data_IF_609976965716
#
_entry.id   IF_609976965716
#
_cell.length_a   1.000
_cell.length_b   1.000
_cell.length_c   1.000
_cell.angle_alpha   90.00
_cell.angle_beta   90.00
_cell.angle_gamma   90.00
#
_symmetry.space_group_name_H-M   'P 1'
#
loop_
_entity.id
_entity.type
_entity.pdbx_description
1 polymer ?
#
# COMPACT_ATOMS: atom_id res chain seq x y z
N UNK A 1 -19.74 -49.13 -26.94
CA UNK A 1 -20.30 -47.78 -26.64
C UNK A 1 -20.32 -47.32 -25.05
N UNK A 2 -19.66 -46.00 -25.29
CA UNK A 2 -19.51 -45.47 -23.90
C UNK A 2 -18.75 -45.96 -23.21
N UNK A 3 -17.75 -45.24 -22.53
CA UNK A 3 -17.74 -43.36 -22.53
C UNK A 3 -16.63 -42.95 -21.97
N UNK A 4 -15.35 -42.39 -23.02
CA UNK A 4 -14.45 -41.40 -21.99
C UNK A 4 -15.22 -40.34 -20.99
N UNK A 5 -14.75 -40.72 -20.03
CA UNK A 5 -14.55 -39.84 -18.49
C UNK A 5 -14.23 -38.36 -18.94
N UNK A 6 -14.52 -37.55 -19.63
CA UNK A 6 -13.77 -35.84 -19.35
C UNK A 6 -13.84 -35.63 -18.60
N UNK A 7 -12.63 -35.52 -17.71
CA UNK A 7 -12.25 -34.67 -16.19
C UNK A 7 -12.11 -33.53 -16.70
N UNK A 8 -13.14 -32.62 -16.51
CA UNK A 8 -13.52 -30.94 -16.54
C UNK A 8 -12.72 -30.13 -15.70
N UNK A 9 -11.20 -29.90 -15.50
CA UNK A 9 -10.70 -29.77 -14.52
C UNK A 9 -10.96 -28.28 -14.48
N UNK A 10 -11.58 -27.32 -13.24
CA UNK A 10 -12.37 -25.80 -13.26
C UNK A 10 -10.86 -25.35 -14.02
N UNK A 11 -11.29 -23.81 -14.69
CA UNK A 11 -10.60 -22.79 -15.45
C UNK A 11 -10.02 -22.59 -14.31
N UNK A 12 -8.35 -22.84 -14.12
CA UNK A 12 -7.02 -22.48 -13.40
C UNK A 12 -7.22 -20.90 -14.43
N UNK A 13 -7.80 -19.72 -13.24
CA UNK A 13 -7.54 -18.62 -13.35
C UNK A 13 -5.72 -17.96 -13.89
N UNK A 14 -5.64 -17.57 -14.78
CA UNK A 14 -4.50 -16.86 -14.64
C UNK A 14 -4.35 -15.35 -13.96
N UNK A 15 -3.52 -15.58 -12.93
CA UNK A 15 -2.91 -14.34 -12.26
C UNK A 15 -2.72 -12.94 -12.71
N UNK A 16 -3.01 -12.02 -12.44
CA UNK A 16 -2.99 -10.64 -13.50
C UNK A 16 -3.73 -9.36 -12.69
N UNK A 17 -3.53 -8.68 -12.14
CA UNK A 17 -4.11 -7.20 -11.79
C UNK A 17 -5.54 -6.62 -11.41
N UNK A 18 -6.29 -7.98 -10.87
CA UNK A 18 -7.24 -7.49 -10.60
C UNK A 18 -7.67 -8.32 -8.99
N UNK A 19 -7.04 -8.46 -8.03
CA UNK A 19 -7.23 -8.33 -6.85
C UNK A 19 -7.85 -7.59 -5.80
N UNK A 20 -8.99 -7.67 -5.16
CA UNK A 20 -9.54 -6.98 -4.50
C UNK A 20 -8.61 -6.25 -3.23
N UNK A 21 -8.73 -5.12 -3.08
CA UNK A 21 -7.69 -4.94 -2.19
C UNK A 21 -8.73 -3.77 -0.89
N UNK A 22 -8.64 -3.70 -0.16
CA UNK A 22 -9.49 -3.25 1.17
C UNK A 22 -7.63 -2.33 1.19
N UNK A 23 -8.26 -0.70 1.24
CA UNK A 23 -7.32 -0.23 1.46
C UNK A 23 -7.57 0.90 2.60
N UNK A 24 -7.22 1.35 3.49
CA UNK A 24 -7.47 2.21 4.81
C UNK A 24 -6.74 3.25 4.61
N UNK A 25 -7.75 4.58 4.86
CA UNK A 25 -7.01 5.72 5.33
C UNK A 25 -7.84 6.41 6.73
N UNK A 26 -6.81 6.77 7.75
CA UNK A 26 -7.28 7.18 8.72
C UNK A 26 -6.84 9.16 9.01
N UNK A 27 -8.42 9.77 8.83
CA UNK A 27 -8.60 11.19 9.11
C UNK A 27 -8.53 11.44 10.70
N UNK A 28 -7.76 12.39 10.80
CA UNK A 28 -7.40 12.94 12.26
C UNK A 28 -7.83 14.44 12.34
N UNK A 29 -8.70 14.62 11.40
CA UNK A 29 -9.43 16.28 11.06
C UNK A 29 -8.18 17.17 11.13
N UNK A 30 -8.21 18.17 11.67
CA UNK A 30 -7.57 19.38 11.32
C UNK A 30 -5.81 19.00 12.00
N UNK A 31 -5.65 17.52 12.16
CA UNK A 31 -4.30 17.30 12.32
C UNK A 31 -3.66 16.59 11.20
N UNK A 32 -4.41 16.39 9.91
CA UNK A 32 -4.66 15.89 8.32
C UNK A 32 -4.79 14.63 8.62
N UNK A 33 -4.14 13.38 8.17
CA UNK A 33 -4.66 12.20 7.58
C UNK A 33 -3.46 10.99 7.27
N UNK A 34 -3.61 9.81 7.93
CA UNK A 34 -2.45 8.69 7.70
C UNK A 34 -3.43 7.69 6.47
N UNK A 35 -1.95 7.50 5.82
CA UNK A 35 -2.91 6.17 4.30
C UNK A 35 -1.58 5.55 4.19
N UNK A 36 -1.83 4.78 2.45
CA UNK A 36 -0.87 3.65 2.51
C UNK A 36 0.43 4.69 2.11
N UNK A 37 0.29 5.79 1.67
CA UNK A 37 1.48 6.01 1.01
C UNK A 37 2.15 6.79 1.70
N UNK A 38 1.91 7.30 3.34
CA UNK A 38 2.86 7.63 4.13
C UNK A 38 3.84 6.93 4.79
N UNK A 39 2.64 5.44 5.35
CA UNK A 39 3.22 4.50 5.87
C UNK A 39 4.45 3.90 4.89
N UNK A 40 4.13 3.72 3.94
CA UNK A 40 4.94 3.14 2.22
C UNK A 40 6.24 3.76 2.83
N UNK A 41 6.32 5.38 2.58
CA UNK A 41 7.35 6.20 2.46
C UNK A 41 8.16 6.15 4.01
N UNK A 42 7.65 6.35 5.68
CA UNK A 42 8.07 5.53 6.60
C UNK A 42 8.79 4.23 6.58
N UNK A 43 8.24 3.29 6.12
CA UNK A 43 9.14 2.08 5.75
C UNK A 43 10.60 2.02 5.26
N UNK A 44 9.57 2.70 3.83
CA UNK A 44 10.76 3.06 3.07
C UNK A 44 12.21 3.86 3.92
N UNK A 45 12.14 4.57 4.30
CA UNK A 45 12.77 5.23 4.90
C UNK A 45 13.73 4.43 6.40
N UNK A 46 13.14 3.13 6.99
CA UNK A 46 13.70 2.46 7.68
C UNK A 46 14.47 1.43 7.13
N UNK A 47 13.89 1.19 6.04
CA UNK A 47 14.58 0.23 4.98
C UNK A 47 15.76 0.50 4.54
N UNK A 48 15.78 2.09 4.15
CA UNK A 48 16.84 2.26 2.85
C UNK A 48 18.01 3.75 4.03
N UNK A 49 17.61 4.40 5.11
CA UNK A 49 18.22 5.01 5.80
C UNK A 49 18.21 6.61 5.37
N UNK A 50 17.21 6.74 4.39
CA UNK A 50 17.06 7.98 3.26
C UNK A 50 16.10 8.27 2.57
N UNK A 51 15.44 9.70 2.92
CA UNK A 51 14.16 10.31 2.71
C UNK A 51 14.89 10.39 0.73
N UNK A 52 15.85 10.55 0.51
CA UNK A 52 16.09 10.68 -0.97
C UNK A 52 15.76 9.46 -1.69
N UNK A 53 16.31 8.19 -0.89
CA UNK A 53 16.27 6.60 -1.52
C UNK A 53 15.14 5.95 -1.27
N UNK A 54 13.85 6.76 -0.32
CA UNK A 54 12.86 6.33 -0.34
C UNK A 54 11.81 7.12 -1.11
N UNK A 55 12.22 8.61 -1.31
CA UNK A 55 10.99 8.94 -2.26
C UNK A 55 11.55 8.57 -3.82
N UNK A 56 13.02 8.18 -4.08
CA UNK A 56 13.05 7.15 -5.63
C UNK A 56 12.48 6.18 -5.83
N UNK A 57 12.39 5.16 -4.63
CA UNK A 57 11.43 4.30 -4.62
C UNK A 57 10.30 4.03 -5.21
N UNK A 58 9.90 5.21 -4.34
CA UNK A 58 8.16 5.58 -4.73
C UNK A 58 7.83 6.36 -6.37
N UNK A 59 9.29 6.80 -6.97
CA UNK A 59 8.71 6.97 -7.98
C UNK A 59 8.35 8.88 -7.69
N UNK A 60 8.61 9.55 -6.56
CA UNK A 60 8.72 10.88 -6.46
C UNK A 60 9.69 11.97 -6.55
N UNK A 61 10.01 12.74 -6.79
CA UNK A 61 10.78 14.50 -6.19
C UNK A 61 11.51 14.07 -5.16
N UNK A 62 12.80 14.24 -4.38
CA UNK A 62 13.13 14.66 -3.57
C UNK A 62 12.09 15.97 -2.72
N UNK A 63 11.51 16.66 -3.03
CA UNK A 63 10.59 17.97 -2.40
C UNK A 63 9.44 17.31 -2.31
N UNK A 64 8.90 16.37 -2.91
CA UNK A 64 7.37 15.63 -2.52
C UNK A 64 8.10 14.78 -0.76
N UNK A 65 8.56 13.96 -1.61
CA UNK A 65 9.15 12.59 -0.01
C UNK A 65 9.37 14.03 0.71
N UNK A 66 10.30 14.79 1.14
CA UNK A 66 10.45 15.89 2.05
C UNK A 66 9.00 16.67 2.52
N UNK A 67 8.09 17.08 1.78
CA UNK A 67 7.12 17.88 2.38
C UNK A 67 6.03 16.54 3.13
N UNK A 68 6.36 14.77 2.82
CA UNK A 68 5.44 14.23 3.45
C UNK A 68 5.86 13.83 4.91
N UNK A 69 7.39 13.48 4.65
CA UNK A 69 8.27 13.95 6.25
C UNK A 69 7.57 14.81 6.99
N UNK A 70 7.86 16.47 6.58
CA UNK A 70 7.43 16.71 7.29
C UNK A 70 6.07 17.60 7.65
N UNK A 71 5.07 17.32 7.15
CA UNK A 71 3.82 16.56 7.48
C UNK A 71 3.74 15.99 8.46
N UNK A 72 4.47 14.65 8.43
CA UNK A 72 4.41 13.24 9.50
C UNK A 72 4.95 13.68 10.48
N UNK A 73 6.02 14.45 10.61
CA UNK A 73 6.66 14.91 11.55
C UNK A 73 5.85 16.12 12.62
N UNK A 74 4.66 16.99 11.58
CA UNK A 74 3.77 17.67 12.64
C UNK A 74 2.53 17.10 12.64
N UNK A 75 2.19 16.13 12.71
CA UNK A 75 0.98 15.86 12.69
C UNK A 75 0.67 15.27 13.82
N UNK A 76 2.00 14.90 14.70
CA UNK A 76 2.41 13.85 16.19
C UNK A 76 2.64 14.66 17.07
N UNK A 77 2.60 14.35 18.09
CA UNK A 77 3.10 14.88 19.38
C UNK A 77 4.66 14.95 19.51
N UNK A 78 5.64 14.13 18.85
CA UNK A 78 6.79 13.97 18.57
C UNK A 78 7.19 13.62 17.14
N UNK A 79 7.99 14.05 16.26
CA UNK A 79 8.47 13.87 15.52
C UNK A 79 8.64 11.81 15.02
N UNK A 80 8.24 11.52 13.80
CA UNK A 80 8.24 10.76 13.45
C UNK A 80 9.30 10.02 12.68
N UNK A 81 10.00 10.80 11.98
CA UNK A 81 11.19 10.56 11.54
C UNK A 81 12.69 11.43 11.88
N UNK A 82 13.55 10.96 11.97
CA UNK A 82 14.69 12.07 12.62
C UNK A 82 15.58 11.81 11.32
N UNK A 83 16.35 13.29 10.87
CA UNK A 83 17.05 13.74 9.72
C UNK A 83 18.47 14.07 10.08
N UNK A 84 19.49 12.94 9.70
CA UNK A 84 20.85 13.92 10.14
C UNK A 84 21.47 14.23 8.95
N UNK A 85 21.79 15.59 9.89
CA UNK A 85 22.15 16.64 8.29
C UNK A 85 23.95 16.66 8.37
N UNK A 86 24.52 16.42 7.02
CA UNK A 86 25.47 16.25 6.53
C UNK A 86 26.57 15.19 6.52
N UNK A 87 26.79 14.35 5.78
CA UNK A 87 28.66 13.90 5.59
C UNK A 87 28.43 13.86 4.22
N UNK A 88 30.11 13.48 3.51
CA UNK A 88 30.36 13.25 2.32
C UNK A 88 29.30 12.02 1.41
N UNK A 89 28.46 11.45 2.05
CA UNK A 89 27.35 10.51 1.28
C UNK A 89 26.17 11.44 1.11
N UNK A 90 25.69 11.76 1.37
CA UNK A 90 24.23 12.72 1.98
C UNK A 90 23.82 12.29 3.35
N UNK A 91 22.81 13.37 3.25
CA UNK A 91 22.21 12.97 4.88
C UNK A 91 21.39 11.66 5.15
N UNK A 92 21.23 11.55 5.99
CA UNK A 92 20.49 10.19 6.50
C UNK A 92 19.04 10.66 7.52
N UNK A 93 18.24 9.33 7.13
CA UNK A 93 16.74 9.42 7.97
C UNK A 93 16.67 8.43 8.40
N UNK A 94 16.15 8.33 9.74
CA UNK A 94 15.41 7.11 10.14
C UNK A 94 14.53 7.20 11.38
N UNK A 95 13.26 6.31 11.52
CA UNK A 95 12.11 6.07 12.00
C UNK A 95 12.89 6.63 13.58
N UNK A 96 11.99 7.46 14.30
CA UNK A 96 12.06 7.38 15.67
C UNK A 96 11.25 6.13 16.46
N UNK A 97 11.12 5.66 17.68
CA UNK A 97 10.52 4.76 18.78
C UNK A 97 9.19 5.36 18.11
N UNK A 98 8.48 6.60 18.24
CA UNK A 98 6.93 6.66 17.65
C UNK A 98 6.70 6.31 16.21
N UNK A 99 7.38 6.47 15.39
CA UNK A 99 7.96 6.37 14.16
C UNK A 99 7.15 4.94 13.86
N UNK A 100 8.19 4.21 14.63
CA UNK A 100 7.96 2.72 14.20
C UNK A 100 6.78 2.17 15.03
N UNK A 101 6.58 2.69 16.04
CA UNK A 101 5.14 2.04 16.44
C UNK A 101 3.65 2.59 15.51
N UNK A 102 3.95 3.85 15.20
CA UNK A 102 2.91 4.39 14.23
C UNK A 102 2.66 3.26 12.86
N UNK A 103 3.79 3.10 12.13
CA UNK A 103 3.70 2.36 11.13
C UNK A 103 3.14 0.33 11.65
N UNK A 104 3.83 0.13 13.03
CA UNK A 104 2.85 -1.17 13.77
C UNK A 104 1.44 -1.08 14.14
N UNK A 105 1.09 0.25 14.94
CA UNK A 105 -0.35 0.47 14.45
C UNK A 105 -1.05 0.13 13.37
N UNK A 106 -0.81 1.34 12.04
CA UNK A 106 -1.41 1.07 10.97
C UNK A 106 -1.67 -0.32 10.41
N UNK A 107 -0.57 -0.85 9.98
CA UNK A 107 -0.18 -2.54 9.80
C UNK A 107 -1.13 -3.50 10.77
N UNK A 108 -1.26 -3.10 11.82
CA UNK A 108 -2.39 -3.25 12.92
C UNK A 108 -4.13 -3.77 12.43
N UNK A 109 -4.09 -2.22 11.72
CA UNK A 109 -5.54 -1.72 12.00
C UNK A 109 -5.93 -1.90 10.66
N UNK A 110 -5.15 -2.10 9.65
CA UNK A 110 -5.24 -3.10 7.74
C UNK A 110 -5.27 -4.72 8.39
N UNK A 111 -4.51 -5.22 9.36
CA UNK A 111 -5.10 -6.63 9.47
C UNK A 111 -5.92 -6.66 9.72
N UNK A 112 -6.87 -6.38 11.06
CA UNK A 112 -7.67 -6.06 11.63
C UNK A 112 -8.88 -6.13 11.05
N UNK A 113 -8.97 -4.94 10.10
CA UNK A 113 -9.88 -4.35 9.24
C UNK A 113 -10.52 -5.36 8.11
N UNK A 114 -8.87 -6.15 7.65
CA UNK A 114 -9.25 -6.66 6.37
C UNK A 114 -9.78 -8.76 6.87
N UNK A 115 -9.64 -9.12 8.15
CA UNK A 115 -9.94 -10.00 8.52
C UNK A 115 -11.74 -9.49 8.70
N UNK A 116 -11.68 -8.71 9.11
CA UNK A 116 -13.26 -8.30 9.57
C UNK A 116 -14.14 -8.34 8.48
N UNK A 117 -13.45 -7.48 7.99
CA UNK A 117 -14.44 -7.60 6.16
C UNK A 117 -14.18 -8.60 4.80
N UNK A 118 -13.61 -9.58 5.48
CA UNK A 118 -13.14 -10.76 4.79
C UNK A 118 -14.61 -11.28 3.84
N UNK A 119 -15.92 -11.58 4.41
CA UNK A 119 -16.57 -12.29 4.48
C UNK A 119 -17.14 -10.95 3.41
N UNK A 120 -17.55 -9.62 3.61
CA UNK A 120 -18.08 -9.00 2.86
C UNK A 120 -16.99 -8.52 1.84
N UNK A 121 -16.00 -8.53 1.47
CA UNK A 121 -15.03 -8.68 0.38
C UNK A 121 -14.95 -9.60 -0.04
N UNK A 122 -15.64 -10.84 -0.03
CA UNK A 122 -16.07 -12.17 -0.76
C UNK A 122 -17.37 -12.18 -1.19
N UNK A 123 -18.49 -11.30 -0.62
CA UNK A 123 -19.67 -10.67 -1.69
C UNK A 123 -19.58 -10.22 -2.36
N UNK A 124 -18.65 -9.33 -2.39
CA UNK A 124 -18.20 -8.16 -3.31
C UNK A 124 -17.69 -8.53 -4.24
N UNK A 125 -16.89 -9.26 -4.19
CA UNK A 125 -16.16 -10.07 -5.51
C UNK A 125 -17.01 -10.90 -6.00
N UNK A 126 -18.00 -12.08 -5.32
CA UNK A 126 -18.82 -12.60 -6.33
C UNK A 126 -20.19 -11.96 -7.26
N UNK A 127 -20.58 -10.56 -6.62
CA UNK A 127 -21.17 -9.76 -7.43
C UNK A 127 -20.98 -8.35 -8.52
N UNK A 128 -19.10 -8.94 -8.68
CA UNK A 128 -18.67 -8.21 -9.60
C UNK A 128 -18.85 -8.94 -11.27
N UNK A 129 -19.11 -8.19 -12.22
CA UNK A 129 -19.97 -8.25 -13.45
C UNK A 129 -18.72 -8.92 -13.95
N UNK A 130 -18.44 -10.71 -14.65
CA UNK A 130 -17.54 -10.88 -15.74
C UNK A 130 -17.60 -10.47 -17.14
N UNK A 131 -17.55 -9.16 -17.25
CA UNK A 131 -17.58 -8.69 -17.91
C UNK A 131 -15.72 -8.27 -18.60
N UNK A 132 -15.21 -9.08 -18.38
CA UNK A 132 -13.84 -8.81 -19.67
C UNK A 132 -14.44 -9.76 -20.96
N UNK A 133 -15.41 -10.02 -21.28
CA UNK A 133 -16.09 -10.70 -22.44
C UNK A 133 -15.47 -9.47 -24.25
N UNK A 134 -14.68 -10.00 -24.98
CA UNK A 134 -14.28 -9.85 -26.15
C UNK A 134 -14.24 -8.02 -26.94
N UNK A 135 -12.91 -7.50 -26.50
CA UNK A 135 -12.59 -6.87 -27.83
C UNK A 135 -11.81 -7.31 -28.79
N UNK A 136 -12.93 -8.76 -29.68
CA UNK A 136 -11.85 -9.47 -30.64
C UNK A 136 -12.83 -9.75 -32.07
N UNK A 137 -14.72 -8.93 -31.57
CA UNK A 137 -14.99 -9.38 -33.04
C UNK A 137 -15.88 -8.47 -33.66
N UNK A 138 -14.99 -6.92 -33.78
CA UNK A 138 -15.49 -5.99 -35.38
C UNK A 138 -13.98 -5.92 -35.91
N UNK A 139 -13.63 -6.69 -36.87
CA UNK A 139 -13.16 -6.23 -38.32
C UNK A 139 -13.60 -7.41 -38.98
N UNK A 140 -15.07 -7.03 -39.92
CA UNK A 140 -14.92 -6.95 -41.42
C UNK A 140 -14.35 -6.15 -42.11
#
# INVERSE_FOLDING_TARGET
MKAVGVTRQPPQRRGGDSETRLTIRVDFGAHGALGPGKIRLMELIGEKGSITAAGRAMKMSYRRAWLLVDTLNRMFREPLIETQHGGSGGGGAVLTPLGQRVVALYRGIEAGASTTASASLGELEDALSNELASESDISD
#
